data_IF_591110595250
#
_entry.id   IF_591110595250
#
_cell.length_a   1.000
_cell.length_b   1.000
_cell.length_c   1.000
_cell.angle_alpha   90.00
_cell.angle_beta   90.00
_cell.angle_gamma   90.00
#
_symmetry.space_group_name_H-M   'P 1'
#
loop_
_entity.id
_entity.type
_entity.pdbx_description
1 polymer ?
#
# COMPACT_ATOMS: atom_id res chain seq x y z
N UNK A 1 19.66 14.90 2.50
CA UNK A 1 18.40 14.66 3.13
C UNK A 1 17.40 16.09 2.78
N UNK A 2 15.77 16.02 3.21
CA UNK A 2 15.31 17.61 3.89
C UNK A 2 15.74 17.80 5.04
N UNK A 3 15.91 18.71 5.02
CA UNK A 3 15.18 19.46 6.72
C UNK A 3 14.40 20.50 6.80
N UNK A 4 13.73 19.93 7.50
CA UNK A 4 12.40 20.38 7.99
C UNK A 4 11.89 21.47 8.70
N UNK A 5 13.67 21.63 9.18
CA UNK A 5 13.43 23.11 10.34
C UNK A 5 14.15 24.40 9.65
N UNK A 6 14.83 23.79 8.66
CA UNK A 6 15.80 24.84 7.41
C UNK A 6 15.04 24.86 5.92
N UNK A 7 13.90 23.66 5.91
CA UNK A 7 13.14 23.64 4.78
C UNK A 7 14.08 23.47 3.41
N UNK A 8 15.61 23.28 3.68
CA UNK A 8 16.24 22.90 2.66
C UNK A 8 16.62 21.61 2.12
N UNK A 9 17.58 21.21 1.26
CA UNK A 9 17.94 20.04 0.79
C UNK A 9 19.61 20.11 1.52
N UNK A 10 19.52 18.88 2.64
CA UNK A 10 20.78 19.22 2.72
C UNK A 10 21.51 18.04 2.03
N UNK A 11 22.79 18.16 1.69
CA UNK A 11 23.84 17.12 1.41
C UNK A 11 23.81 15.85 2.18
N UNK A 12 23.75 14.56 1.65
CA UNK A 12 24.13 13.31 2.52
C UNK A 12 24.80 12.41 1.92
N UNK A 13 25.57 12.93 0.71
CA UNK A 13 26.54 12.08 0.08
C UNK A 13 28.24 11.64 1.20
N UNK A 14 28.24 12.85 2.14
CA UNK A 14 29.15 12.75 3.34
C UNK A 14 28.71 11.80 4.29
N UNK A 15 28.14 10.41 4.24
CA UNK A 15 28.10 9.92 5.09
C UNK A 15 28.62 8.55 5.08
N UNK A 16 29.41 8.00 5.29
CA UNK A 16 30.12 6.63 4.28
C UNK A 16 29.10 5.45 4.61
N UNK A 17 28.06 5.50 5.20
CA UNK A 17 27.42 3.86 5.55
C UNK A 17 26.18 4.07 4.99
N UNK A 18 26.14 5.09 3.48
CA UNK A 18 24.34 4.90 3.57
C UNK A 18 24.47 4.65 1.74
N UNK A 19 24.02 2.94 1.79
CA UNK A 19 24.13 2.89 0.67
C UNK A 19 22.21 2.41 1.60
N UNK A 20 20.96 3.14 0.45
CA UNK A 20 19.78 2.71 0.99
C UNK A 20 19.40 1.61 0.10
N UNK A 21 19.24 0.82 1.18
CA UNK A 21 18.44 -0.59 0.09
C UNK A 21 17.07 -0.24 0.11
N UNK A 22 15.90 -0.46 -0.77
CA UNK A 22 14.34 -0.37 -0.87
C UNK A 22 14.06 -1.45 -1.09
N UNK A 23 13.41 -2.61 -0.89
CA UNK A 23 13.00 -3.22 -0.70
C UNK A 23 11.31 -3.42 -0.97
N UNK A 24 10.74 -3.36 -2.19
CA UNK A 24 9.62 -2.72 -2.89
C UNK A 24 8.81 -3.51 -3.11
N UNK A 25 7.58 -4.79 -2.56
CA UNK A 25 6.63 -5.20 -3.60
C UNK A 25 5.91 -4.26 -4.29
N UNK A 26 5.58 -4.70 -5.40
CA UNK A 26 5.06 -4.42 -6.39
C UNK A 26 3.53 -4.73 -6.91
N UNK A 27 3.60 -5.74 -6.63
CA UNK A 27 2.36 -6.47 -7.05
C UNK A 27 1.59 -7.84 -5.57
N UNK A 28 0.66 -7.31 -5.46
CA UNK A 28 0.00 -8.35 -4.30
C UNK A 28 -0.16 -9.80 -5.20
N UNK A 29 -0.93 -10.51 -4.21
CA UNK A 29 -1.21 -11.91 -4.21
C UNK A 29 -2.46 -12.13 -5.56
N UNK A 30 -3.48 -11.42 -5.83
CA UNK A 30 -4.15 -10.96 -6.90
C UNK A 30 -3.46 -10.21 -8.39
N UNK A 31 -2.38 -10.36 -8.02
CA UNK A 31 -1.75 -10.01 -9.49
C UNK A 31 -2.04 -8.17 -9.40
N UNK A 32 -2.91 -7.45 -8.42
CA UNK A 32 -2.99 -5.91 -8.78
C UNK A 32 -1.58 -5.02 -8.46
N UNK A 33 -1.76 -4.43 -9.21
CA UNK A 33 -0.63 -3.17 -8.51
C UNK A 33 -0.48 -2.80 -7.31
N UNK A 34 0.41 -2.84 -6.70
CA UNK A 34 0.49 -1.79 -5.23
C UNK A 34 0.62 -0.23 -5.89
N UNK A 35 0.90 0.32 -4.50
CA UNK A 35 1.07 1.36 -4.25
C UNK A 35 2.94 2.13 -4.98
N UNK A 36 3.41 0.94 -4.47
CA UNK A 36 5.10 1.06 -5.10
C UNK A 36 4.91 0.85 -6.51
N UNK A 37 4.47 0.19 -7.20
CA UNK A 37 4.67 0.02 -8.19
C UNK A 37 4.02 1.01 -8.94
N UNK A 38 2.67 1.81 -8.56
CA UNK A 38 2.48 3.46 -9.22
C UNK A 38 3.66 4.20 -8.93
N UNK A 39 4.57 4.60 -8.00
CA UNK A 39 5.25 5.51 -7.44
C UNK A 39 6.36 5.01 -8.27
N UNK A 40 7.05 4.03 -8.66
CA UNK A 40 8.00 3.33 -9.38
C UNK A 40 7.74 4.00 -10.83
N UNK A 41 6.11 3.59 -11.32
CA UNK A 41 6.35 4.09 -12.74
C UNK A 41 6.32 5.20 -12.83
N UNK A 42 5.89 6.21 -12.09
CA UNK A 42 5.20 7.46 -11.66
C UNK A 42 7.33 8.39 -11.72
N UNK A 43 7.74 7.65 -10.59
CA UNK A 43 9.02 8.25 -10.51
C UNK A 43 10.48 8.50 -11.69
N UNK A 44 10.00 7.34 -12.12
CA UNK A 44 11.40 6.68 -13.37
C UNK A 44 10.83 6.49 -14.35
N UNK A 45 9.76 6.74 -14.73
CA UNK A 45 8.93 6.72 -16.25
C UNK A 45 9.00 5.25 -16.53
N UNK A 46 8.91 4.26 -15.83
CA UNK A 46 8.88 2.75 -16.11
C UNK A 46 7.08 2.36 -16.88
N UNK A 47 7.21 1.48 -17.36
CA UNK A 47 5.55 1.34 -18.03
C UNK A 47 4.63 0.58 -17.41
N UNK A 48 5.03 0.19 -16.50
CA UNK A 48 4.36 -1.29 -15.32
C UNK A 48 4.25 -2.59 -16.35
N UNK A 49 4.85 -2.71 -17.08
CA UNK A 49 4.58 -3.80 -18.17
C UNK A 49 5.42 -5.49 -17.89
N UNK A 50 6.45 -4.75 -18.27
CA UNK A 50 7.80 -5.54 -18.23
C UNK A 50 8.75 -5.46 -16.72
N UNK A 51 9.20 -6.31 -16.44
CA UNK A 51 10.16 -6.73 -15.33
C UNK A 51 11.96 -6.85 -15.98
N UNK A 52 11.94 -7.14 -17.21
CA UNK A 52 12.82 -7.50 -18.14
C UNK A 52 12.74 -5.92 -18.79
N UNK A 53 12.25 -5.27 -19.22
CA UNK A 53 12.76 -4.20 -19.03
C UNK A 53 12.69 -3.03 -18.01
N UNK A 54 12.54 -3.08 -17.23
CA UNK A 54 12.84 -2.65 -15.89
C UNK A 54 14.55 -2.86 -15.71
N UNK A 55 14.79 -4.09 -15.30
CA UNK A 55 15.98 -4.26 -15.50
C UNK A 55 17.13 -3.79 -16.14
N UNK A 56 16.86 -3.71 -17.25
CA UNK A 56 17.95 -3.19 -18.86
C UNK A 56 17.74 -1.14 -18.89
N UNK A 57 16.36 -0.56 -18.06
CA UNK A 57 16.67 0.67 -17.60
C UNK A 57 18.12 1.09 -17.39
N UNK A 58 19.13 2.36 -17.79
CA UNK A 58 19.63 3.14 -17.63
C UNK A 58 19.26 3.85 -16.25
N UNK A 59 18.99 3.43 -14.94
CA UNK A 59 18.83 4.64 -13.92
C UNK A 59 19.90 5.21 -13.67
N UNK A 60 21.15 5.44 -14.12
CA UNK A 60 22.51 6.21 -13.28
C UNK A 60 22.43 7.87 -13.42
N UNK A 61 21.46 8.33 -13.77
CA UNK A 61 20.70 9.42 -13.88
C UNK A 61 19.68 10.06 -13.42
N UNK A 62 18.99 8.88 -12.96
CA UNK A 62 17.44 9.06 -12.64
C UNK A 62 18.03 9.62 -11.18
N UNK A 63 16.84 10.47 -11.19
CA UNK A 63 17.06 11.29 -9.28
C UNK A 63 15.54 11.15 -9.19
N UNK A 64 15.76 9.89 -7.72
CA UNK A 64 14.34 9.87 -7.26
C UNK A 64 14.36 10.82 -5.70
N UNK A 65 13.15 11.35 -5.46
CA UNK A 65 12.92 11.77 -3.74
C UNK A 65 12.21 10.13 -2.99
N UNK A 66 13.16 9.40 -2.29
CA UNK A 66 12.71 8.79 -1.39
C UNK A 66 12.15 9.30 0.29
N UNK A 67 11.20 9.06 0.69
CA UNK A 67 10.82 9.54 2.32
C UNK A 67 11.35 7.98 2.84
N UNK A 68 11.95 8.42 4.08
CA UNK A 68 12.19 7.06 4.90
C UNK A 68 11.48 7.19 6.18
N UNK A 69 11.48 5.85 6.75
CA UNK A 69 10.32 6.04 7.85
C UNK A 69 11.12 4.65 8.65
N UNK A 70 11.25 5.07 9.92
CA UNK A 70 11.79 4.20 11.30
C UNK A 70 10.91 3.07 11.22
N UNK A 71 11.23 1.58 11.17
CA UNK A 71 10.35 0.37 11.10
C UNK A 71 11.12 -0.01 12.73
N UNK A 72 10.36 -0.52 13.62
CA UNK A 72 10.94 -0.75 14.76
C UNK A 72 10.24 -2.28 14.88
N UNK A 73 11.30 -3.11 14.49
CA UNK A 73 10.80 -4.44 14.62
C UNK A 73 12.03 -5.36 15.89
N UNK A 74 11.50 -5.86 16.71
CA UNK A 74 12.12 -6.38 17.43
C UNK A 74 13.35 -5.96 18.83
N UNK A 75 12.67 -4.34 18.64
CA UNK A 75 13.57 -3.46 19.06
C UNK A 75 14.46 -2.97 18.77
N UNK A 76 14.70 -2.79 17.16
CA UNK A 76 15.61 -3.10 15.96
C UNK A 76 15.37 -2.00 15.54
N UNK A 77 15.53 -0.69 15.67
CA UNK A 77 15.12 0.77 14.52
C UNK A 77 15.74 0.23 13.24
N UNK A 78 15.04 0.16 12.25
CA UNK A 78 15.43 -0.28 10.67
C UNK A 78 14.93 0.92 9.88
N UNK A 79 15.95 2.41 8.96
CA UNK A 79 15.21 2.57 8.43
C UNK A 79 14.64 2.26 6.92
N UNK A 80 13.36 2.17 6.77
CA UNK A 80 12.81 1.67 5.83
C UNK A 80 12.42 2.84 4.50
N UNK A 81 11.82 2.55 3.11
CA UNK A 81 12.16 3.62 2.36
C UNK A 81 10.30 3.71 2.10
N UNK A 82 9.34 4.65 2.56
CA UNK A 82 8.20 4.34 2.63
C UNK A 82 7.55 5.00 1.47
N UNK A 83 8.16 6.03 0.85
CA UNK A 83 7.21 6.93 -0.08
C UNK A 83 8.72 6.69 -1.17
N UNK A 84 8.18 6.94 -2.50
CA UNK A 84 9.28 7.43 -3.30
C UNK A 84 7.92 8.15 -4.67
N UNK A 85 9.09 9.16 -5.39
CA UNK A 85 8.44 9.98 -5.71
C UNK A 85 9.42 10.93 -6.92
N UNK A 86 8.87 11.67 -7.80
CA UNK A 86 9.72 12.35 -8.97
C UNK A 86 10.69 13.75 -8.02
N UNK A 87 11.99 13.39 -8.51
CA UNK A 87 12.83 14.58 -8.17
C UNK A 87 11.96 16.22 -6.88
N UNK A 88 11.18 16.75 -8.33
CA UNK A 88 10.40 17.86 -7.84
C UNK A 88 9.35 17.95 -6.69
N UNK A 89 9.14 16.95 -6.70
CA UNK A 89 7.97 16.49 -5.48
C UNK A 89 7.93 17.30 -4.42
N UNK A 90 6.69 18.05 -4.10
CA UNK A 90 7.07 19.21 -2.69
C UNK A 90 6.93 18.03 -1.29
N UNK A 91 8.05 18.27 -0.96
CA UNK A 91 8.93 17.15 0.41
C UNK A 91 7.34 17.90 1.39
N UNK A 92 6.37 17.27 2.05
CA UNK A 92 5.57 17.45 3.02
C UNK A 92 4.19 17.58 2.32
N UNK A 93 3.50 17.33 1.35
CA UNK A 93 2.44 16.87 0.91
C UNK A 93 1.60 15.86 2.08
N UNK A 94 1.49 16.43 3.16
CA UNK A 94 0.66 15.92 4.36
C UNK A 94 -0.64 16.58 3.62
N UNK A 95 -1.65 15.30 3.90
CA UNK A 95 -2.88 15.68 3.46
C UNK A 95 -3.55 17.63 4.27
N UNK A 96 -3.03 18.38 3.01
CA UNK A 96 -3.72 19.77 3.12
C UNK A 96 -5.02 19.77 3.46
N UNK A 97 -5.82 19.91 4.62
CA UNK A 97 -6.85 19.87 4.63
C UNK A 97 -7.16 21.38 4.07
N UNK A 98 -7.96 21.23 2.64
CA UNK A 98 -8.44 21.98 1.25
C UNK A 98 -9.71 22.88 2.32
N UNK A 99 -9.08 23.90 1.83
CA UNK A 99 -10.65 25.27 2.31
C UNK A 99 -11.70 25.05 1.38
N UNK A 100 -13.16 25.44 2.30
CA UNK A 100 -14.11 25.23 2.05
C UNK A 100 -14.77 25.42 0.27
N UNK A 101 -13.93 26.33 -0.50
CA UNK A 101 -14.11 26.80 -1.84
C UNK A 101 -13.37 26.12 -3.01
N UNK A 102 -12.02 25.07 -2.04
CA UNK A 102 -11.12 24.04 -3.12
C UNK A 102 -12.14 22.56 -2.82
N UNK A 103 -12.46 22.28 -1.67
CA UNK A 103 -13.54 21.30 -1.64
C UNK A 103 -14.81 21.52 -2.45
N UNK A 104 -15.68 22.71 -2.69
CA UNK A 104 -16.85 22.57 -3.14
C UNK A 104 -15.91 22.42 -4.76
N UNK A 105 -14.76 23.06 -5.42
CA UNK A 105 -14.32 22.73 -6.61
C UNK A 105 -13.93 21.10 -7.07
N UNK A 106 -13.53 21.13 -6.37
CA UNK A 106 -13.02 19.41 -6.26
C UNK A 106 -14.71 18.70 -6.29
N UNK A 107 -15.64 18.94 -5.64
CA UNK A 107 -16.83 18.54 -4.91
C UNK A 107 -17.51 18.60 -6.73
N UNK A 108 -17.15 19.72 -7.59
CA UNK A 108 -18.22 19.73 -8.53
C UNK A 108 -17.26 19.01 -9.63
N UNK A 109 -15.99 18.81 -9.64
CA UNK A 109 -15.38 18.29 -10.35
C UNK A 109 -15.46 16.65 -10.30
N UNK A 110 -15.77 16.32 -9.50
CA UNK A 110 -15.94 15.07 -9.21
C UNK A 110 -17.06 14.07 -8.97
N UNK A 111 -18.48 15.50 -8.90
CA UNK A 111 -19.57 15.02 -8.51
C UNK A 111 -20.24 13.75 -9.01
N UNK A 112 -19.77 13.52 -10.45
CA UNK A 112 -20.20 12.46 -11.20
C UNK A 112 -19.95 10.77 -10.44
N UNK A 113 -18.69 10.99 -10.65
CA UNK A 113 -18.21 9.56 -9.96
C UNK A 113 -18.83 9.56 -8.38
N UNK A 114 -18.66 10.68 -8.09
CA UNK A 114 -19.27 10.51 -6.48
C UNK A 114 -20.73 10.04 -6.60
N UNK A 115 -21.81 10.42 -7.02
CA UNK A 115 -22.92 9.85 -7.53
C UNK A 115 -22.87 8.00 -7.90
N UNK A 116 -22.08 8.14 -8.56
CA UNK A 116 -22.13 6.94 -8.96
C UNK A 116 -21.67 5.35 -7.65
N UNK A 117 -20.58 6.10 -7.09
CA UNK A 117 -19.89 5.38 -5.84
C UNK A 117 -21.15 5.78 -4.72
N UNK A 118 -22.01 6.62 -4.64
CA UNK A 118 -23.06 7.30 -3.17
C UNK A 118 -24.51 6.10 -3.82
N UNK A 119 -24.48 5.47 -4.63
CA UNK A 119 -25.71 4.65 -4.70
C UNK A 119 -26.47 4.32 -3.46
N UNK A 120 -26.21 4.66 -2.44
CA UNK A 120 -26.59 4.14 -1.04
C UNK A 120 -27.84 5.50 -1.06
N UNK A 121 -29.20 4.75 0.20
CA UNK A 121 -30.20 5.98 0.14
C UNK A 121 -29.23 7.02 1.04
N UNK A 122 -29.74 8.47 0.71
CA UNK A 122 -28.98 9.88 1.44
C UNK A 122 -28.96 9.74 2.70
N UNK A 123 -27.87 9.83 3.43
CA UNK A 123 -28.18 10.29 4.82
C UNK A 123 -29.06 10.88 5.23
N UNK A 124 -29.99 10.34 6.36
CA UNK A 124 -31.15 11.08 7.07
C UNK A 124 -30.61 12.37 7.21
N UNK A 125 -30.85 13.26 7.07
CA UNK A 125 -30.54 14.81 7.76
C UNK A 125 -30.44 15.31 8.84
N UNK A 126 -29.64 15.13 9.60
CA UNK A 126 -29.88 15.01 11.40
C UNK A 126 -30.71 16.11 11.85
N UNK A 127 -32.02 16.10 12.15
CA UNK A 127 -32.48 16.70 12.85
C UNK A 127 -32.18 18.17 13.22
N UNK A 128 -32.79 19.45 12.52
CA UNK A 128 -32.93 20.61 13.06
C UNK A 128 -32.42 21.11 14.65
N UNK A 129 -31.36 21.60 14.81
CA UNK A 129 -31.12 21.69 15.93
C UNK A 129 -32.14 23.43 16.35
N UNK A 130 -32.28 22.87 17.44
CA UNK A 130 -33.46 24.18 17.83
C UNK A 130 -33.00 25.50 17.73
N UNK A 131 -33.85 26.22 17.44
CA UNK A 131 -33.29 27.96 16.87
C UNK A 131 -33.32 28.68 18.30
N UNK A 132 -31.85 28.84 18.28
CA UNK A 132 -31.47 30.03 19.21
C UNK A 132 -31.88 31.29 19.30
N UNK A 133 -31.96 31.92 19.93
CA UNK A 133 -32.65 33.33 19.40
C UNK A 133 -32.37 34.64 18.61
N UNK A 134 -32.82 34.66 17.77
CA UNK A 134 -32.90 36.06 16.89
C UNK A 134 -32.24 37.33 17.10
N UNK A 135 -31.04 37.71 16.90
CA UNK A 135 -30.35 38.40 16.78
C UNK A 135 -31.28 39.63 14.93
N UNK A 136 -31.40 40.90 15.19
CA UNK A 136 -31.95 41.87 14.39
C UNK A 136 -31.42 41.55 12.86
N UNK A 137 -32.82 41.38 12.17
CA UNK A 137 -32.16 41.45 10.68
C UNK A 137 -31.60 43.13 10.01
N UNK A 138 -30.32 42.89 9.08
CA UNK A 138 -30.38 43.70 8.05
C UNK A 138 -31.68 43.61 6.72
N UNK A 139 -31.51 44.68 6.01
CA UNK A 139 -32.59 44.55 5.00
C UNK A 139 -31.98 43.84 3.32
N UNK A 140 -33.27 43.36 2.88
CA UNK A 140 -33.68 42.97 1.79
C UNK A 140 -33.03 43.70 0.43
N UNK A 141 -32.68 42.43 -0.26
CA UNK A 141 -32.23 43.01 -1.62
C UNK A 141 -33.10 41.52 -2.81
N UNK A 142 -33.97 42.28 -3.53
CA UNK A 142 -34.65 41.32 -4.57
C UNK A 142 -34.14 40.30 -5.39
N UNK A 143 -34.58 39.91 -5.83
CA UNK A 143 -34.21 38.30 -6.89
C UNK A 143 -34.34 38.62 -8.21
N UNK A 144 -33.09 38.28 -9.03
CA UNK A 144 -33.13 38.06 -10.52
C UNK A 144 -33.23 36.80 -11.21
N UNK A 145 -34.24 36.15 -11.95
CA UNK A 145 -34.67 35.00 -13.03
C UNK A 145 -33.99 34.58 -13.36
N UNK A 146 -33.88 33.32 -13.67
CA UNK A 146 -33.20 32.69 -15.09
C UNK A 146 -32.72 31.68 -15.30
N UNK A 147 -32.69 29.83 -15.76
CA UNK A 147 -33.83 29.75 -16.28
C UNK A 147 -33.66 28.53 -16.63
N UNK A 148 -34.39 27.51 -17.33
CA UNK A 148 -34.35 25.89 -17.23
C UNK A 148 -33.85 25.57 -18.53
N UNK A 149 -33.18 24.39 -18.34
CA UNK A 149 -33.50 23.26 -19.45
C UNK A 149 -33.20 22.32 -19.27
N UNK A 150 -33.83 20.92 -19.93
CA UNK A 150 -33.87 19.60 -19.66
C UNK A 150 -33.48 19.07 -21.00
N UNK A 151 -32.79 17.85 -20.91
CA UNK A 151 -33.13 16.43 -21.83
C UNK A 151 -31.96 15.76 -20.98
N UNK A 152 -32.16 14.63 -20.85
CA UNK A 152 -32.83 13.55 -21.17
C UNK A 152 -31.69 12.67 -22.16
N UNK A 153 -30.89 11.68 -22.05
CA UNK A 153 -31.51 10.08 -23.14
C UNK A 153 -30.15 8.72 -21.98
N UNK A 154 -30.91 7.75 -21.82
CA UNK A 154 -31.00 6.36 -21.73
C UNK A 154 -29.45 5.68 -21.83
N UNK A 155 -29.13 4.80 -20.78
CA UNK A 155 -29.10 3.36 -20.74
C UNK A 155 -28.25 2.88 -20.99
N UNK A 156 -26.94 1.92 -20.35
CA UNK A 156 -27.15 0.34 -19.93
C UNK A 156 -26.22 -0.51 -19.24
N UNK A 157 -26.73 -1.32 -18.37
CA UNK A 157 -26.23 -2.42 -18.24
C UNK A 157 -24.82 -3.18 -18.07
N UNK A 158 -24.15 -3.80 -17.50
CA UNK A 158 -24.64 -5.08 -16.05
C UNK A 158 -23.87 -5.29 -15.18
N UNK A 159 -24.39 -6.15 -14.12
CA UNK A 159 -23.86 -6.69 -12.89
C UNK A 159 -22.98 -8.50 -13.33
N UNK A 160 -22.04 -8.63 -12.88
CA UNK A 160 -21.54 -9.97 -12.31
C UNK A 160 -21.24 -10.13 -11.05
N UNK A 161 -21.79 -10.51 -10.44
CA UNK A 161 -21.20 -11.45 -9.18
C UNK A 161 -20.92 -13.19 -9.89
N UNK A 162 -19.36 -13.51 -9.23
CA UNK A 162 -19.49 -14.83 -9.04
C UNK A 162 -19.46 -15.55 -7.76
N UNK A 163 -19.37 -16.09 -7.09
CA UNK A 163 -19.99 -17.15 -6.16
C UNK A 163 -18.19 -18.09 -6.52
N UNK A 164 -17.94 -18.44 -4.89
CA UNK A 164 -16.60 -19.23 -4.99
C UNK A 164 -17.36 -20.35 -4.08
N UNK A 165 -17.34 -21.55 -4.62
CA UNK A 165 -17.55 -22.32 -3.78
C UNK A 165 -16.47 -23.37 -2.64
N UNK A 166 -17.41 -23.74 -1.55
CA UNK A 166 -16.10 -24.04 -0.45
C UNK A 166 -15.67 -25.87 -0.80
N UNK A 167 -14.37 -26.05 -0.27
CA UNK A 167 -13.61 -27.07 -0.29
C UNK A 167 -14.04 -27.88 0.53
N UNK A 168 -14.25 -29.73 0.69
CA UNK A 168 -14.28 -30.34 2.03
C UNK A 168 -12.93 -30.36 3.13
N UNK A 169 -13.43 -30.71 4.27
CA UNK A 169 -12.19 -31.15 4.75
C UNK A 169 -11.31 -32.05 4.63
N UNK A 170 -10.06 -32.42 4.80
CA UNK A 170 -9.22 -33.19 4.80
C UNK A 170 -9.13 -33.80 6.56
N UNK A 171 -8.60 -35.09 6.53
CA UNK A 171 -8.19 -35.64 7.75
C UNK A 171 -7.26 -35.13 8.18
N UNK A 172 -7.48 -34.55 9.97
CA UNK A 172 -5.83 -34.61 10.25
C UNK A 172 -5.30 -36.10 10.57
N UNK A 173 -4.33 -36.24 10.82
CA UNK A 173 -3.75 -37.36 11.51
C UNK A 173 -2.27 -36.86 12.20
N UNK A 174 -2.48 -37.17 13.30
CA UNK A 174 -1.82 -36.44 14.41
C UNK A 174 -0.10 -37.13 14.20
N UNK A 175 0.73 -36.52 14.21
CA UNK A 175 2.00 -36.46 14.34
C UNK A 175 2.67 -35.75 15.39
N UNK A 176 3.31 -36.29 16.45
CA UNK A 176 3.84 -35.64 17.19
C UNK A 176 4.51 -34.23 16.62
N UNK A 177 4.18 -33.14 16.55
CA UNK A 177 4.66 -32.49 16.13
C UNK A 177 6.19 -31.30 16.91
N UNK A 178 7.14 -31.71 16.27
CA UNK A 178 8.64 -31.08 16.68
C UNK A 178 8.45 -29.95 16.09
N UNK A 179 7.88 -28.48 17.03
CA UNK A 179 8.60 -27.66 16.19
C UNK A 179 9.45 -26.63 15.08
N UNK A 180 9.22 -26.50 14.18
CA UNK A 180 10.54 -26.36 13.31
C UNK A 180 11.16 -25.59 13.68
N UNK A 181 11.22 -24.50 14.75
CA UNK A 181 12.01 -23.81 15.51
C UNK A 181 13.15 -24.80 16.30
N UNK A 182 12.42 -25.62 17.07
CA UNK A 182 13.27 -26.54 17.47
C UNK A 182 14.32 -27.68 16.42
N UNK A 183 13.43 -28.13 15.62
CA UNK A 183 14.29 -28.71 14.13
C UNK A 183 15.66 -28.16 13.88
N UNK A 184 15.49 -26.42 13.76
CA UNK A 184 16.40 -26.14 12.50
C UNK A 184 17.43 -25.00 13.73
N UNK A 185 16.97 -24.76 15.14
CA UNK A 185 17.55 -23.96 16.33
C UNK A 185 17.49 -22.91 16.02
N UNK A 186 16.45 -22.26 15.59
CA UNK A 186 16.07 -20.77 15.49
C UNK A 186 15.34 -20.11 16.35
N UNK A 187 15.65 -18.82 16.39
CA UNK A 187 14.66 -17.67 17.51
C UNK A 187 13.34 -18.11 17.51
N UNK A 188 12.56 -17.24 18.15
CA UNK A 188 10.71 -17.23 18.04
C UNK A 188 10.72 -16.50 17.17
N UNK A 189 11.28 -15.05 17.09
CA UNK A 189 11.24 -14.27 16.18
C UNK A 189 12.16 -13.62 15.55
N UNK A 190 12.12 -13.30 14.52
CA UNK A 190 13.02 -12.89 13.29
C UNK A 190 12.85 -11.24 12.38
N UNK A 191 13.58 -10.72 12.10
CA UNK A 191 13.21 -10.02 10.89
C UNK A 191 13.22 -10.34 9.61
N UNK A 192 12.69 -9.93 8.79
CA UNK A 192 12.84 -10.51 7.31
C UNK A 192 13.65 -10.97 6.59
N UNK A 193 14.60 -10.04 6.89
CA UNK A 193 16.04 -10.69 6.32
C UNK A 193 16.59 -11.58 6.80
N UNK A 194 16.41 -12.03 8.43
CA UNK A 194 16.87 -12.75 8.90
C UNK A 194 15.89 -14.31 9.03
N UNK A 195 14.87 -14.44 8.71
CA UNK A 195 14.32 -15.18 7.88
C UNK A 195 14.48 -15.76 6.67
N UNK A 196 14.62 -14.83 5.59
CA UNK A 196 15.24 -15.04 4.41
C UNK A 196 16.35 -15.65 4.20
N UNK A 197 17.50 -15.45 5.02
CA UNK A 197 19.00 -16.06 5.62
C UNK A 197 18.58 -16.90 6.21
N UNK A 198 17.69 -17.67 6.89
CA UNK A 198 17.79 -18.97 7.33
C UNK A 198 17.25 -20.11 6.50
N UNK A 199 16.06 -19.14 5.77
CA UNK A 199 15.65 -20.24 4.56
C UNK A 199 16.42 -20.71 3.60
N UNK A 200 18.01 -19.71 3.39
CA UNK A 200 18.51 -19.77 2.26
C UNK A 200 19.99 -20.91 2.90
N UNK A 201 19.72 -20.67 3.70
CA UNK A 201 21.00 -21.84 4.44
C UNK A 201 20.67 -23.23 5.28
N UNK A 202 19.14 -23.35 5.35
CA UNK A 202 18.74 -24.69 5.31
C UNK A 202 17.38 -25.22 4.64
N UNK A 203 17.66 -24.60 3.61
CA UNK A 203 17.21 -25.29 2.03
C UNK A 203 17.74 -26.48 1.66
N UNK A 204 16.73 -27.36 1.55
CA UNK A 204 17.31 -29.12 0.78
C UNK A 204 18.44 -28.41 -0.51
N UNK A 205 19.08 -29.32 -0.52
CA UNK A 205 20.29 -29.56 -1.65
C UNK A 205 19.44 -29.48 -2.72
N UNK A 206 19.68 -28.77 -4.37
CA UNK A 206 18.67 -28.21 -5.02
C UNK A 206 17.72 -27.46 -5.30
N UNK A 207 16.94 -26.60 -4.61
CA UNK A 207 16.27 -25.80 -4.40
C UNK A 207 17.21 -24.72 -4.82
N UNK A 208 16.51 -24.44 -6.22
CA UNK A 208 16.94 -22.57 -6.72
C UNK A 208 16.46 -21.99 -5.85
N UNK A 209 17.51 -20.68 -5.48
CA UNK A 209 16.85 -19.15 -5.44
C UNK A 209 15.73 -18.77 -5.79
N UNK A 210 15.37 -19.07 -6.82
CA UNK A 210 13.88 -18.86 -7.67
C UNK A 210 12.90 -19.73 -6.96
N UNK A 211 12.66 -21.07 -6.77
CA UNK A 211 11.82 -21.60 -6.58
C UNK A 211 11.81 -21.19 -4.84
N UNK A 212 12.68 -20.84 -4.33
CA UNK A 212 12.79 -20.20 -2.18
C UNK A 212 12.08 -19.31 -2.53
N UNK A 213 11.92 -18.19 -3.62
CA UNK A 213 11.10 -17.02 -3.85
C UNK A 213 10.00 -17.54 -3.98
N UNK A 214 9.74 -18.09 -4.82
CA UNK A 214 8.72 -18.77 -5.14
C UNK A 214 7.78 -19.34 -4.20
N UNK A 215 7.88 -20.13 -3.49
CA UNK A 215 7.56 -20.68 -1.96
C UNK A 215 7.65 -19.80 -1.36
N UNK A 216 8.39 -18.87 -0.76
CA UNK A 216 8.36 -17.68 -0.06
C UNK A 216 6.87 -16.61 -0.01
N UNK A 217 6.71 -16.34 -1.48
CA UNK A 217 5.54 -15.64 -1.82
C UNK A 217 4.37 -16.15 -1.53
N UNK A 218 3.92 -17.24 -1.46
CA UNK A 218 3.51 -18.07 -1.36
C UNK A 218 2.87 -18.20 -0.21
N UNK A 219 3.91 -18.22 0.93
CA UNK A 219 3.08 -18.87 1.87
C UNK A 219 3.10 -17.22 2.32
N UNK A 220 4.20 -16.15 2.10
CA UNK A 220 3.01 -14.35 2.34
C UNK A 220 1.58 -14.90 1.83
N UNK A 221 1.42 -15.23 1.13
CA UNK A 221 0.16 -15.31 0.47
C UNK A 221 -0.97 -16.30 1.35
N UNK A 222 -0.71 -17.52 1.69
CA UNK A 222 -1.47 -18.07 2.49
C UNK A 222 -1.93 -17.49 4.10
N UNK A 223 -0.65 -17.09 4.48
CA UNK A 223 -0.56 -16.18 5.82
C UNK A 223 -1.75 -15.14 5.69
N UNK A 224 -1.75 -13.96 4.45
CA UNK A 224 -2.15 -12.62 4.36
C UNK A 224 -1.48 -12.07 3.64
N UNK A 225 -1.45 -10.50 3.56
CA UNK A 225 -0.83 -9.92 2.74
C UNK A 225 0.40 -9.40 3.71
N UNK A 226 1.69 -8.57 3.47
CA UNK A 226 2.66 -8.46 4.09
C UNK A 226 2.35 -7.14 5.40
N UNK A 227 1.30 -6.45 4.92
CA UNK A 227 0.86 -5.79 6.57
C UNK A 227 0.71 -6.94 7.27
N UNK A 228 0.08 -8.05 7.06
CA UNK A 228 -0.63 -9.61 8.10
C UNK A 228 0.44 -9.79 8.78
N UNK A 229 1.10 -9.94 7.49
CA UNK A 229 2.52 -10.74 8.16
C UNK A 229 3.24 -10.22 9.08
N UNK A 230 3.78 -8.55 9.05
CA UNK A 230 4.42 -7.60 10.36
C UNK A 230 5.21 -7.99 10.94
N UNK A 231 5.16 -8.56 12.07
CA UNK A 231 5.81 -8.92 13.15
C UNK A 231 6.16 -10.38 12.81
N UNK A 232 5.88 -11.42 12.02
CA UNK A 232 4.96 -12.30 12.23
C UNK A 232 5.87 -13.11 11.03
N UNK A 233 7.43 -12.78 10.53
CA UNK A 233 8.05 -13.35 10.02
C UNK A 233 8.89 -14.61 9.85
N UNK A 234 8.20 -15.23 11.64
CA UNK A 234 9.43 -16.49 11.95
C UNK A 234 7.84 -17.17 11.41
N UNK A 235 6.66 -16.99 11.03
CA UNK A 235 5.55 -18.03 10.22
C UNK A 235 5.78 -17.77 9.03
N UNK A 236 6.57 -17.01 7.78
CA UNK A 236 6.44 -16.99 6.93
C UNK A 236 7.77 -17.88 6.55
N UNK A 237 8.85 -17.56 7.67
CA UNK A 237 10.36 -18.75 7.64
C UNK A 237 9.60 -20.13 7.87
N UNK A 238 8.92 -20.89 9.07
CA UNK A 238 8.82 -21.70 9.35
C UNK A 238 8.15 -22.83 8.08
N UNK A 239 6.65 -21.60 7.38
CA UNK A 239 6.19 -22.00 6.41
C UNK A 239 6.71 -22.71 5.27
N UNK A 240 7.95 -21.85 5.10
CA UNK A 240 8.94 -21.93 3.93
C UNK A 240 9.94 -22.88 4.33
N UNK A 241 10.47 -22.86 5.29
CA UNK A 241 11.05 -24.43 5.52
C UNK A 241 10.49 -25.97 5.80
N UNK A 242 9.17 -25.73 6.38
CA UNK A 242 8.07 -26.69 6.26
C UNK A 242 8.15 -27.42 5.04
N UNK A 243 7.95 -26.30 3.63
CA UNK A 243 7.31 -26.76 2.24
C UNK A 243 8.46 -27.12 1.72
N UNK A 244 10.03 -26.45 1.69
CA UNK A 244 11.04 -26.80 1.47
C UNK A 244 11.75 -28.53 1.84
N UNK A 245 11.50 -28.37 2.85
CA UNK A 245 11.87 -29.96 3.89
C UNK A 245 11.28 -31.19 3.60
N UNK A 246 10.12 -30.74 2.99
CA UNK A 246 9.12 -32.04 2.33
C UNK A 246 9.80 -32.76 0.98
#
# INVERSE_FOLDING_TARGET
AYDEESGEWVDYSGYEDNEIKAFLVLFGHEKQPLLNARQLVKAIGWDGRDFMLLDQMDLSKTQIQGRVGENDYNNKISLRVEWIDHVDAEPGQQLRRLDADELKKLNAKFASGLRELGGGPKPKSAPPVAPKPSAPKPPVLEPTATTKMAEAVDKVVAKTEHDKPAAPPIPVTTVEDVSVQEKYGLPAACTQEEAWEACAKHRKDGVSDDDLANIWTQVIGDIGDEEAVGDHWYKVRDGVLELVGK
#
